data_IF_461830021265
#
_entry.id   IF_461830021265
#
_cell.length_a   1.000
_cell.length_b   1.000
_cell.length_c   1.000
_cell.angle_alpha   90.00
_cell.angle_beta   90.00
_cell.angle_gamma   90.00
#
_symmetry.space_group_name_H-M   'P 1'
#
loop_
_entity.id
_entity.type
_entity.pdbx_description
1 polymer ?
#
# COMPACT_ATOMS: atom_id res chain seq x y z
N UNK A 1 -19.64 -28.78 19.26
CA UNK A 1 -18.69 -27.59 19.79
C UNK A 1 -17.45 -27.74 19.11
N UNK A 2 -16.58 -28.84 19.56
CA UNK A 2 -14.98 -28.42 18.59
C UNK A 2 -15.20 -28.80 17.31
N UNK A 3 -15.97 -29.62 16.71
CA UNK A 3 -16.14 -29.68 15.38
C UNK A 3 -17.15 -28.78 14.46
N UNK A 4 -17.79 -27.83 14.82
CA UNK A 4 -18.56 -27.07 14.40
C UNK A 4 -17.37 -25.69 14.44
N UNK A 5 -16.05 -25.43 16.00
CA UNK A 5 -15.10 -24.03 15.38
C UNK A 5 -14.42 -24.89 14.50
N UNK A 6 -14.05 -25.86 14.08
CA UNK A 6 -12.47 -26.37 13.83
C UNK A 6 -13.02 -26.50 12.32
N UNK A 7 -14.05 -26.86 11.87
CA UNK A 7 -14.37 -26.75 10.31
C UNK A 7 -14.20 -25.68 9.61
N UNK A 8 -14.28 -24.31 9.83
CA UNK A 8 -13.79 -23.17 9.55
C UNK A 8 -12.14 -23.18 9.45
N UNK A 9 -11.54 -23.85 10.04
CA UNK A 9 -10.09 -23.91 9.93
C UNK A 9 -9.38 -25.18 9.17
N UNK A 10 -8.56 -24.42 8.25
CA UNK A 10 -7.74 -25.52 7.28
C UNK A 10 -6.84 -26.69 8.21
N UNK A 11 -6.87 -27.65 7.66
CA UNK A 11 -6.26 -28.86 7.99
C UNK A 11 -4.85 -28.58 8.81
N UNK A 12 -4.41 -27.74 7.76
CA UNK A 12 -2.99 -27.70 8.19
C UNK A 12 -2.47 -26.58 9.55
N UNK A 13 -3.44 -25.78 9.76
CA UNK A 13 -3.52 -25.10 10.84
C UNK A 13 -4.34 -25.66 11.83
N UNK A 14 -4.91 -26.68 11.68
CA UNK A 14 -5.03 -27.91 12.67
C UNK A 14 -3.57 -28.48 12.99
N UNK A 15 -2.99 -29.39 12.08
CA UNK A 15 -1.84 -29.72 12.92
C UNK A 15 -0.47 -29.10 13.39
N UNK A 16 -0.64 -27.49 12.72
CA UNK A 16 0.48 -26.78 13.38
C UNK A 16 -0.36 -26.10 15.03
N UNK A 17 -1.37 -26.67 15.02
CA UNK A 17 -2.09 -26.07 16.51
C UNK A 17 -1.53 -27.16 17.42
N UNK A 18 -1.72 -28.45 17.24
CA UNK A 18 -1.01 -29.82 17.76
C UNK A 18 0.46 -29.88 17.75
N UNK A 19 1.56 -29.53 16.93
CA UNK A 19 2.66 -29.22 16.65
C UNK A 19 3.55 -28.40 17.65
N UNK A 20 2.40 -26.87 17.81
CA UNK A 20 2.84 -25.93 18.66
C UNK A 20 2.45 -26.43 20.45
N UNK A 21 1.46 -27.06 20.50
CA UNK A 21 0.99 -27.48 21.93
C UNK A 21 1.99 -28.61 22.48
N UNK A 22 2.67 -29.41 21.29
CA UNK A 22 3.86 -30.54 21.99
C UNK A 22 5.08 -29.87 22.39
N UNK A 23 5.33 -28.47 20.95
CA UNK A 23 6.59 -27.45 21.31
C UNK A 23 6.01 -26.82 22.27
N UNK A 24 5.45 -26.23 22.58
CA UNK A 24 5.44 -25.18 23.75
C UNK A 24 5.47 -26.04 25.70
N UNK A 25 5.17 -27.38 25.57
CA UNK A 25 4.83 -27.81 26.24
C UNK A 25 3.47 -27.29 27.08
N UNK A 26 2.67 -27.18 26.40
CA UNK A 26 1.21 -26.61 26.90
C UNK A 26 0.56 -28.04 28.17
N UNK A 27 -0.47 -27.82 28.91
CA UNK A 27 -1.01 -28.81 29.62
C UNK A 27 -1.84 -29.70 28.65
N UNK A 28 -1.89 -31.15 28.54
CA UNK A 28 -2.35 -31.45 27.39
C UNK A 28 -3.74 -32.62 28.35
N UNK A 29 -4.78 -32.27 27.33
CA UNK A 29 -5.20 -31.73 26.45
C UNK A 29 -5.32 -30.31 26.56
N UNK A 30 -5.15 -29.43 25.41
CA UNK A 30 -5.51 -27.87 25.59
C UNK A 30 -7.21 -27.65 25.55
N UNK A 31 -7.47 -26.38 26.47
CA UNK A 31 -8.67 -26.04 25.74
C UNK A 31 -9.29 -25.80 24.73
N UNK A 32 -10.09 -26.17 24.27
CA UNK A 32 -10.59 -25.36 23.04
C UNK A 32 -10.72 -23.79 22.24
N UNK A 33 -10.54 -22.83 23.42
CA UNK A 33 -10.19 -21.73 23.20
C UNK A 33 -8.52 -21.56 22.80
N UNK A 34 -7.94 -21.95 23.25
CA UNK A 34 -6.37 -22.02 23.75
C UNK A 34 -5.63 -22.65 22.27
N UNK A 35 -6.27 -23.73 22.31
CA UNK A 35 -5.90 -24.60 20.72
C UNK A 35 -6.59 -24.13 19.44
N UNK A 36 -7.53 -23.16 19.44
CA UNK A 36 -8.02 -21.99 18.39
C UNK A 36 -6.76 -21.16 18.35
N UNK A 37 -6.20 -20.87 19.29
CA UNK A 37 -5.44 -19.60 19.13
C UNK A 37 -4.29 -20.02 18.47
N UNK A 38 -3.40 -21.21 19.48
CA UNK A 38 -2.40 -22.08 18.60
C UNK A 38 -2.67 -22.30 17.01
N UNK A 39 -3.71 -22.65 16.49
CA UNK A 39 -3.99 -23.57 14.79
C UNK A 39 -3.93 -21.89 13.96
N UNK A 40 -4.79 -20.81 14.46
CA UNK A 40 -4.51 -19.49 14.17
C UNK A 40 -3.38 -18.57 14.10
N UNK A 41 -2.05 -19.15 14.58
CA UNK A 41 -1.15 -18.05 14.60
C UNK A 41 0.01 -18.57 13.61
N UNK A 42 -0.17 -16.95 12.91
CA UNK A 42 0.37 -17.54 11.72
C UNK A 42 1.92 -17.36 11.43
N UNK A 43 2.43 -18.63 10.62
CA UNK A 43 4.02 -18.93 10.36
C UNK A 43 4.65 -18.24 9.39
N UNK A 44 5.24 -17.17 10.49
CA UNK A 44 6.10 -15.67 10.38
C UNK A 44 7.27 -16.34 9.20
N UNK A 45 7.74 -17.79 9.66
CA UNK A 45 8.87 -18.42 8.51
C UNK A 45 8.62 -18.70 7.36
N UNK A 46 7.17 -19.06 7.42
CA UNK A 46 7.24 -19.63 5.82
C UNK A 46 6.98 -18.64 4.86
N UNK A 47 6.21 -17.37 5.87
CA UNK A 47 5.91 -16.03 5.31
C UNK A 47 7.19 -15.14 4.68
N UNK A 48 7.99 -15.42 5.76
CA UNK A 48 9.45 -14.54 5.17
C UNK A 48 9.97 -15.66 4.32
N UNK A 49 10.02 -16.82 4.22
CA UNK A 49 10.47 -17.79 2.92
C UNK A 49 10.05 -17.79 2.00
N UNK A 50 8.19 -17.32 1.76
CA UNK A 50 7.51 -16.78 0.85
C UNK A 50 8.05 -15.48 -0.17
N UNK A 51 8.43 -14.26 0.78
CA UNK A 51 8.82 -13.11 0.88
C UNK A 51 9.95 -13.05 0.04
N UNK A 52 11.29 -13.89 0.50
CA UNK A 52 12.44 -14.11 -0.53
C UNK A 52 12.20 -14.75 -1.69
N UNK A 53 11.75 -15.75 -1.51
CA UNK A 53 11.18 -16.44 -3.15
C UNK A 53 10.46 -15.87 -3.87
N UNK A 54 9.98 -14.35 -3.83
CA UNK A 54 9.07 -13.95 -4.10
C UNK A 54 7.97 -14.84 -4.80
N UNK A 55 7.44 -15.30 -3.71
CA UNK A 55 6.49 -16.07 -3.61
C UNK A 55 5.05 -15.25 -3.55
N UNK A 56 3.56 -15.53 -4.12
CA UNK A 56 2.64 -14.24 -3.87
C UNK A 56 2.03 -14.69 -2.33
N UNK A 57 1.67 -13.31 -2.05
CA UNK A 57 1.05 -12.94 0.08
C UNK A 57 -0.09 -13.96 0.05
N UNK A 58 0.07 -14.42 0.66
CA UNK A 58 -1.59 -15.40 1.47
C UNK A 58 -2.46 -14.42 1.91
N UNK A 59 -2.17 -13.47 2.59
CA UNK A 59 -2.68 -12.22 3.54
C UNK A 59 -2.63 -11.23 3.35
N UNK A 60 -3.63 -9.99 3.74
CA UNK A 60 -3.48 -8.98 3.95
C UNK A 60 -2.47 -8.24 5.28
N UNK A 61 -2.11 -9.46 6.03
CA UNK A 61 -0.59 -9.12 7.09
C UNK A 61 0.90 -9.27 6.47
N UNK A 62 0.53 -10.46 5.56
CA UNK A 62 1.94 -10.68 5.02
C UNK A 62 2.26 -9.47 3.76
N UNK A 63 1.03 -9.09 3.17
CA UNK A 63 1.18 -8.04 2.40
C UNK A 63 1.64 -6.54 2.94
N UNK A 64 0.74 -6.36 3.80
CA UNK A 64 1.70 -5.09 4.63
C UNK A 64 3.08 -5.02 5.18
N UNK A 65 3.50 -6.09 5.75
CA UNK A 65 4.40 -6.30 6.32
C UNK A 65 5.39 -6.40 5.24
N UNK A 66 5.10 -7.15 4.27
CA UNK A 66 6.45 -7.15 3.08
C UNK A 66 6.52 -5.49 2.52
N UNK A 67 5.76 -4.86 2.70
CA UNK A 67 5.64 -3.54 2.15
C UNK A 67 6.40 -2.78 2.93
N UNK A 68 6.68 -2.91 4.25
CA UNK A 68 7.31 -2.27 5.37
C UNK A 68 8.74 -2.52 5.81
N UNK A 69 8.84 -3.78 5.45
CA UNK A 69 10.14 -4.23 5.48
C UNK A 69 10.82 -5.09 4.72
N UNK A 70 10.13 -5.51 3.38
CA UNK A 70 10.93 -6.57 1.90
C UNK A 70 12.29 -5.64 1.85
N UNK A 71 12.32 -4.32 1.94
CA UNK A 71 13.46 -3.87 1.51
C UNK A 71 14.93 -4.16 1.65
N UNK A 72 14.42 -3.75 3.18
CA UNK A 72 15.66 -4.21 4.50
C UNK A 72 16.11 -5.48 4.33
N UNK A 73 14.83 -6.55 4.72
CA UNK A 73 15.14 -8.01 4.67
C UNK A 73 15.73 -8.65 3.34
N UNK A 74 15.71 -7.70 1.99
CA UNK A 74 16.27 -8.40 1.02
C UNK A 74 17.51 -7.53 0.51
N UNK A 75 17.74 -6.71 0.87
CA UNK A 75 18.84 -5.68 0.72
C UNK A 75 20.26 -5.17 1.69
N UNK A 76 19.78 -5.31 2.44
CA UNK A 76 20.32 -4.60 3.95
C UNK A 76 21.23 -5.48 4.61
N UNK A 77 19.87 -5.77 5.50
CA UNK A 77 20.34 -7.00 6.65
C UNK A 77 20.63 -8.34 6.22
N UNK A 78 21.50 -8.55 7.20
CA UNK A 78 21.94 -10.36 7.32
C UNK A 78 20.80 -11.37 7.15
N UNK A 79 20.78 -12.46 7.05
CA UNK A 79 19.40 -13.53 6.74
C UNK A 79 18.82 -13.21 8.75
N UNK A 80 19.62 -13.64 9.46
CA UNK A 80 19.13 -13.24 10.97
C UNK A 80 18.45 -12.46 11.50
N UNK A 81 18.56 -11.19 10.77
CA UNK A 81 18.34 -9.64 11.50
C UNK A 81 17.17 -9.68 10.52
N UNK A 82 17.66 -10.09 9.59
CA UNK A 82 16.13 -9.77 8.78
C UNK A 82 14.47 -10.75 9.12
N UNK A 83 15.25 -11.82 9.41
CA UNK A 83 14.46 -12.66 10.52
C UNK A 83 13.55 -11.97 11.53
N UNK A 84 14.16 -11.30 12.45
CA UNK A 84 14.26 -11.31 13.38
C UNK A 84 12.91 -9.62 12.99
N UNK A 85 13.50 -9.18 12.46
CA UNK A 85 12.66 -7.66 11.90
C UNK A 85 11.36 -8.14 10.96
N UNK A 86 11.72 -8.83 10.33
CA UNK A 86 10.18 -9.46 9.89
C UNK A 86 9.16 -10.03 10.65
N UNK A 87 9.37 -10.91 11.43
CA UNK A 87 9.21 -11.24 12.79
C UNK A 87 8.15 -10.28 13.77
N UNK A 88 9.11 -9.13 14.03
CA UNK A 88 8.69 -8.50 14.61
C UNK A 88 7.51 -7.43 13.80
N UNK A 89 7.47 -6.68 12.41
CA UNK A 89 6.70 -5.93 11.70
C UNK A 89 6.02 -7.21 11.73
N UNK A 90 5.86 -8.30 11.35
CA UNK A 90 4.73 -9.47 11.06
C UNK A 90 3.84 -9.20 12.50
N UNK A 91 4.28 -9.26 13.56
CA UNK A 91 3.24 -9.13 14.55
C UNK A 91 2.36 -7.80 15.03
N UNK A 92 3.49 -6.51 14.31
CA UNK A 92 2.81 -5.67 15.19
C UNK A 92 1.77 -5.61 13.70
N UNK A 93 1.70 -5.74 12.74
CA UNK A 93 0.52 -5.84 11.54
C UNK A 93 -0.58 -6.99 11.88
N UNK A 94 -0.40 -7.99 12.53
CA UNK A 94 -1.39 -9.11 12.78
C UNK A 94 -2.31 -8.33 14.10
N UNK A 95 -1.90 -7.39 14.61
CA UNK A 95 -2.20 -6.99 16.22
C UNK A 95 -3.18 -5.71 15.21
N UNK A 96 -2.77 -5.09 14.31
CA UNK A 96 -3.76 -4.41 13.78
C UNK A 96 -5.31 -4.49 13.16
N UNK A 97 -4.49 -6.26 12.50
CA UNK A 97 -5.53 -6.72 11.92
C UNK A 97 -6.38 -7.12 12.64
N UNK A 98 -6.25 -7.60 13.99
CA UNK A 98 -6.85 -8.17 14.82
C UNK A 98 -8.15 -7.24 15.70
N UNK A 99 -7.57 -5.62 15.48
CA UNK A 99 -8.04 -4.70 16.24
C UNK A 99 -8.73 -3.91 15.08
N UNK A 100 -8.65 -4.20 13.91
CA UNK A 100 -9.47 -3.85 12.41
C UNK A 100 -8.95 -2.50 11.59
N UNK A 101 -7.79 -2.25 12.26
CA UNK A 101 -7.36 -1.26 11.57
C UNK A 101 -6.00 -1.31 10.51
N UNK A 102 -6.24 -1.75 10.15
CA UNK A 102 -5.36 -3.06 8.95
C UNK A 102 -5.93 -2.46 7.49
N UNK A 103 -5.42 -1.18 7.01
CA UNK A 103 -5.60 -1.08 5.48
C UNK A 103 -6.63 -1.98 4.46
N UNK A 104 -7.31 -1.99 4.12
CA UNK A 104 -7.71 -2.90 2.92
C UNK A 104 -7.42 -2.76 1.65
N UNK A 105 -6.26 -3.74 0.73
CA UNK A 105 -5.69 -3.59 -0.09
C UNK A 105 -6.13 -3.48 -1.12
N UNK A 106 -7.36 -3.30 -1.26
CA UNK A 106 -8.34 -2.97 -2.75
C UNK A 106 -9.26 -1.70 -2.62
N UNK A 107 -9.16 -1.15 -1.62
CA UNK A 107 -10.19 0.07 -1.06
C UNK A 107 -9.93 1.28 -2.46
N UNK A 108 -11.05 0.97 -3.35
CA UNK A 108 -10.88 1.78 -4.45
C UNK A 108 -10.60 3.48 -3.28
N UNK A 109 -9.00 4.38 -4.47
CA UNK A 109 -9.89 5.63 -4.27
C UNK A 109 -11.07 6.43 -4.16
N UNK A 110 -10.86 6.88 -2.91
CA UNK A 110 -12.57 7.92 -3.17
C UNK A 110 -12.28 8.67 -4.41
N UNK A 111 -13.11 8.38 -5.76
CA UNK A 111 -13.03 9.42 -6.64
C UNK A 111 -13.18 10.93 -6.66
N UNK A 112 -12.10 11.69 -6.81
CA UNK A 112 -12.19 13.27 -6.27
C UNK A 112 -13.62 14.05 -6.31
N UNK A 113 -14.62 13.72 -7.11
CA UNK A 113 -15.85 14.12 -7.21
C UNK A 113 -16.45 14.11 -5.71
N UNK A 114 -16.38 12.79 -4.96
CA UNK A 114 -17.56 12.96 -3.51
C UNK A 114 -16.97 13.74 -2.92
N UNK A 115 -16.21 14.52 -2.41
CA UNK A 115 -15.47 15.29 -1.99
C UNK A 115 -14.51 16.75 -2.71
N UNK A 116 -15.64 17.18 -3.76
CA UNK A 116 -15.13 18.37 -4.39
C UNK A 116 -16.30 19.91 -3.46
N UNK A 117 -16.33 19.85 -2.70
CA UNK A 117 -16.98 21.02 -2.26
C UNK A 117 -17.73 22.35 -3.04
N UNK A 118 -18.72 23.27 -3.18
CA UNK A 118 -18.60 24.35 -3.58
C UNK A 118 -17.17 25.38 -4.03
N UNK A 119 -16.76 25.30 -2.14
CA UNK A 119 -16.03 26.29 -2.67
C UNK A 119 -14.55 25.75 -2.98
N UNK A 120 -14.05 24.22 -3.19
CA UNK A 120 -13.07 24.06 -3.94
C UNK A 120 -12.89 24.23 -5.22
N UNK A 121 -14.46 24.27 -5.71
CA UNK A 121 -14.42 24.30 -7.71
C UNK A 121 -14.62 26.01 -7.81
N UNK A 122 -14.77 27.03 -6.82
CA UNK A 122 -15.37 28.58 -6.75
C UNK A 122 -13.31 28.76 -6.42
N UNK A 123 -12.60 27.94 -5.46
CA UNK A 123 -11.12 28.03 -5.46
C UNK A 123 -10.59 27.68 -6.72
N UNK A 124 -11.17 26.74 -7.44
CA UNK A 124 -10.15 26.08 -8.84
C UNK A 124 -10.15 26.96 -10.09
N UNK A 125 -11.52 27.33 -9.55
CA UNK A 125 -11.97 28.64 -10.68
C UNK A 125 -11.16 29.92 -10.82
N UNK A 126 -10.95 30.50 -9.31
CA UNK A 126 -10.26 31.79 -8.89
C UNK A 126 -8.18 31.37 -9.41
N UNK A 127 -7.91 29.93 -9.15
CA UNK A 127 -6.76 29.81 -9.68
C UNK A 127 -6.46 29.41 -11.16
N UNK A 128 -7.28 29.26 -11.61
CA UNK A 128 -7.28 29.23 -13.34
C UNK A 128 -7.39 30.34 -14.20
N UNK A 129 -8.36 31.26 -13.86
CA UNK A 129 -8.79 32.26 -14.00
C UNK A 129 -7.19 33.35 -13.80
N UNK A 130 -6.02 32.82 -12.82
CA UNK A 130 -4.88 33.84 -12.43
C UNK A 130 -4.22 33.56 -13.87
N UNK A 131 -3.81 32.57 -15.05
CA UNK A 131 -3.54 32.66 -16.29
C UNK A 131 -4.22 33.66 -17.19
N UNK A 132 -5.43 34.49 -16.67
CA UNK A 132 -5.41 35.80 -17.27
C UNK A 132 -4.60 36.89 -17.33
N UNK A 133 -3.61 36.77 -16.54
CA UNK A 133 -2.71 37.84 -16.28
C UNK A 133 -2.10 38.45 -17.60
N UNK A 134 -2.21 39.65 -18.04
CA UNK A 134 -1.85 40.33 -19.68
C UNK A 134 -0.83 39.28 -19.82
N UNK A 135 -0.35 38.89 -20.94
CA UNK A 135 1.04 38.44 -21.72
C UNK A 135 1.92 39.01 -21.47
N UNK A 136 2.69 38.21 -21.01
CA UNK A 136 4.24 39.13 -20.60
C UNK A 136 4.48 40.08 -21.31
N UNK A 137 5.37 40.87 -20.83
CA UNK A 137 5.75 42.39 -22.12
C UNK A 137 6.66 41.84 -23.61
N UNK A 138 7.09 41.08 -22.82
CA UNK A 138 8.40 39.97 -24.28
C UNK A 138 7.37 39.60 -25.30
N UNK A 139 5.95 38.50 -24.77
CA UNK A 139 5.37 38.47 -25.75
C UNK A 139 4.66 39.45 -26.98
N UNK A 140 4.46 40.23 -26.22
CA UNK A 140 3.66 41.16 -26.94
C UNK A 140 4.71 42.15 -28.12
N UNK A 141 5.86 42.43 -27.27
CA UNK A 141 6.70 42.71 -28.27
C UNK A 141 7.24 41.88 -29.49
N UNK A 142 7.97 40.65 -28.74
CA UNK A 142 8.39 39.16 -30.09
C UNK A 142 6.35 39.31 -31.22
N UNK A 143 5.55 39.14 -31.32
CA UNK A 143 4.61 39.39 -31.65
C UNK A 143 4.30 40.46 -32.61
N UNK A 144 4.72 41.93 -32.01
CA UNK A 144 4.23 42.82 -32.76
C UNK A 144 5.96 43.37 -33.67
N UNK A 145 7.12 42.77 -33.38
CA UNK A 145 8.21 42.59 -34.22
C UNK A 145 7.80 41.73 -35.61
N UNK A 146 6.71 40.17 -34.93
CA UNK A 146 6.85 39.31 -36.22
C UNK A 146 5.72 40.09 -36.93
N UNK A 147 4.99 40.76 -36.81
CA UNK A 147 3.59 41.70 -37.48
C UNK A 147 4.75 42.54 -38.56
N UNK A 148 5.73 43.16 -38.01
CA UNK A 148 5.96 44.27 -38.62
C UNK A 148 7.21 43.46 -39.65
N UNK A 149 7.56 42.31 -39.45
CA UNK A 149 8.70 41.43 -40.00
C UNK A 149 7.95 41.03 -41.68
N UNK A 150 6.79 40.66 -41.41
CA UNK A 150 5.39 40.13 -42.38
C UNK A 150 4.77 41.12 -43.15
N UNK A 151 4.90 42.59 -42.52
CA UNK A 151 4.13 43.49 -43.31
C UNK A 151 5.57 44.17 -44.35
N UNK A 152 6.67 44.04 -44.18
CA UNK A 152 7.75 44.21 -44.57
C UNK A 152 8.31 43.31 -46.13
N UNK A 153 8.29 42.18 -45.82
CA UNK A 153 8.15 41.07 -46.95
C UNK A 153 7.10 41.19 -47.87
N UNK A 154 5.60 41.50 -47.53
CA UNK A 154 4.43 41.73 -48.21
C UNK A 154 4.76 43.04 -48.74
N UNK A 155 5.88 43.72 -48.56
CA UNK A 155 6.15 45.40 -49.56
C UNK A 155 7.40 44.84 -50.62
N UNK A 156 7.94 43.99 -50.39
CA UNK A 156 9.55 43.71 -50.90
C UNK A 156 8.98 42.94 -52.45
N UNK A 157 8.17 42.44 -52.53
CA UNK A 157 7.03 41.68 -53.50
C UNK A 157 6.06 42.72 -54.59
N UNK A 158 6.56 43.34 -54.10
CA UNK A 158 5.98 45.16 -55.52
C UNK A 158 6.46 46.00 -56.18
N UNK A 159 7.59 44.96 -56.81
CA UNK A 159 7.59 45.62 -57.83
C UNK A 159 8.44 44.78 -58.98
#
# INVERSE_FOLDING_TARGET
MWITNLSPITEQHIKRGVERTVSDRLSWPPSLPEFLSLCLDFDTTEAYNRMINKKPVLDDVEYFTRQACGYECKRVLSDSKARVLFNKTFGLKLELKRKGKLPIRDQGLLTIESVVTEIDKEISKRCSNSNERSKPPLINRLNRIIKIIKTRNKQQWKY
#
